data_IF_146205374585
#
_entry.id   IF_146205374585
#
_cell.length_a   1.000
_cell.length_b   1.000
_cell.length_c   1.000
_cell.angle_alpha   90.00
_cell.angle_beta   90.00
_cell.angle_gamma   90.00
#
_symmetry.space_group_name_H-M   'P 1'
#
loop_
_entity.id
_entity.type
_entity.pdbx_description
1 polymer ?
#
# COMPACT_ATOMS: atom_id res chain seq x y z
N UNK A 1 -42.72 39.51 -25.95
CA UNK A 1 -40.94 39.47 -25.54
C UNK A 1 -40.16 38.75 -26.05
N UNK A 2 -40.98 38.01 -27.66
CA UNK A 2 -40.13 38.80 -28.88
C UNK A 2 -38.28 38.29 -28.16
N UNK A 3 -38.04 37.55 -29.63
CA UNK A 3 -36.40 36.81 -29.69
C UNK A 3 -35.47 37.42 -29.60
N UNK A 4 -34.19 36.57 -29.37
CA UNK A 4 -32.87 37.28 -30.25
C UNK A 4 -32.49 35.46 -29.78
N UNK A 5 -31.48 34.95 -30.60
CA UNK A 5 -30.39 34.40 -31.23
C UNK A 5 -29.69 35.46 -31.56
N UNK A 6 -28.13 34.56 -31.33
CA UNK A 6 -27.22 35.83 -31.99
C UNK A 6 -25.76 34.51 -31.91
N UNK A 7 -25.51 34.33 -32.99
CA UNK A 7 -24.70 33.24 -34.25
C UNK A 7 -23.42 34.09 -33.81
N UNK A 8 -22.64 33.92 -33.52
CA UNK A 8 -20.93 34.25 -33.89
C UNK A 8 -20.22 33.15 -34.25
N UNK A 9 -19.84 32.77 -35.41
CA UNK A 9 -19.30 31.96 -36.20
C UNK A 9 -17.50 33.17 -35.77
N UNK A 10 -16.44 33.31 -35.20
CA UNK A 10 -15.54 33.29 -35.70
C UNK A 10 -14.19 32.04 -35.16
N UNK A 11 -13.55 31.48 -36.15
CA UNK A 11 -12.49 30.58 -35.94
C UNK A 11 -11.80 31.29 -35.10
N UNK A 12 -11.74 30.45 -33.99
CA UNK A 12 -10.36 30.59 -33.71
C UNK A 12 -9.85 29.09 -32.61
N UNK A 13 -8.51 28.82 -33.48
CA UNK A 13 -7.95 27.58 -32.71
C UNK A 13 -7.78 27.82 -31.03
N UNK A 14 -8.58 27.25 -30.48
CA UNK A 14 -8.23 26.97 -28.97
C UNK A 14 -7.62 25.49 -28.97
N UNK A 15 -6.21 25.81 -29.17
CA UNK A 15 -6.08 24.10 -29.07
C UNK A 15 -6.79 23.04 -27.90
N UNK A 16 -7.49 21.93 -28.96
CA UNK A 16 -8.04 21.10 -27.95
C UNK A 16 -6.68 20.79 -26.71
N UNK A 17 -6.89 20.88 -25.88
CA UNK A 17 -6.10 20.26 -24.56
C UNK A 17 -6.75 18.97 -24.78
N UNK A 18 -5.34 18.25 -25.46
CA UNK A 18 -5.63 16.53 -26.08
C UNK A 18 -5.53 16.27 -24.02
N UNK A 19 -6.45 16.06 -23.37
CA UNK A 19 -6.47 15.30 -22.52
C UNK A 19 -6.39 13.94 -22.77
N UNK A 20 -5.37 13.78 -22.94
CA UNK A 20 -4.44 12.39 -23.46
C UNK A 20 -5.32 11.71 -22.09
N UNK A 21 -6.00 10.89 -21.98
CA UNK A 21 -6.84 10.10 -20.97
C UNK A 21 -4.98 8.75 -21.09
N UNK A 22 -4.42 8.84 -21.78
CA UNK A 22 -3.38 8.49 -21.34
C UNK A 22 -2.49 7.99 -19.94
N UNK A 23 -2.58 7.16 -19.69
CA UNK A 23 -1.70 6.69 -18.40
C UNK A 23 -0.06 7.51 -18.51
N UNK A 24 -0.15 8.92 -17.58
CA UNK A 24 1.30 9.38 -17.46
C UNK A 24 2.40 7.97 -16.89
N UNK A 25 3.33 7.71 -18.03
CA UNK A 25 4.16 6.75 -17.83
C UNK A 25 5.44 7.92 -17.02
N UNK A 26 5.91 7.19 -15.79
CA UNK A 26 7.59 7.50 -15.65
C UNK A 26 8.43 6.71 -16.26
N UNK A 27 9.54 7.22 -16.12
CA UNK A 27 10.99 6.79 -16.18
C UNK A 27 11.82 6.10 -15.47
N UNK A 28 11.50 6.52 -14.19
CA UNK A 28 11.85 6.03 -12.99
C UNK A 28 11.47 5.89 -11.58
N UNK A 29 11.85 5.01 -11.00
CA UNK A 29 11.25 4.71 -9.37
C UNK A 29 11.29 5.83 -8.82
N UNK A 30 9.73 6.16 -8.24
CA UNK A 30 10.26 7.61 -7.21
C UNK A 30 11.07 7.58 -6.39
N UNK A 31 11.39 8.17 -5.46
CA UNK A 31 12.76 8.46 -4.48
C UNK A 31 11.79 7.96 -3.00
N UNK A 32 10.80 8.04 -2.96
CA UNK A 32 10.59 7.65 -1.72
C UNK A 32 10.38 5.98 -1.46
N UNK A 33 10.41 5.34 -2.39
CA UNK A 33 10.64 3.97 -2.16
C UNK A 33 11.78 3.87 -1.89
N UNK A 34 12.91 4.47 -2.24
CA UNK A 34 14.25 4.36 -0.82
C UNK A 34 14.02 4.20 0.02
N UNK A 35 13.21 4.46 1.05
CA UNK A 35 13.50 5.12 2.47
C UNK A 35 12.70 3.27 2.68
N UNK A 36 12.02 2.32 2.27
CA UNK A 36 11.63 1.43 2.65
C UNK A 36 12.93 0.67 3.17
N UNK A 37 12.97 -0.16 3.56
CA UNK A 37 13.68 -1.66 4.46
C UNK A 37 14.14 -2.17 2.89
N UNK A 38 15.25 -2.57 2.39
CA UNK A 38 15.49 -3.30 0.64
C UNK A 38 15.77 -4.89 1.47
N UNK A 39 15.74 -4.93 2.71
CA UNK A 39 16.16 -6.84 3.06
C UNK A 39 14.72 -7.17 3.12
N UNK A 40 13.31 -6.43 3.55
CA UNK A 40 12.01 -6.99 3.71
C UNK A 40 11.08 -6.24 2.22
N UNK A 41 11.54 -5.43 1.45
CA UNK A 41 10.45 -4.70 0.58
C UNK A 41 10.95 -4.73 -0.68
N UNK A 42 10.54 -5.02 -1.94
CA UNK A 42 10.95 -4.80 -3.07
C UNK A 42 10.06 -3.70 -4.04
N UNK A 43 10.73 -3.08 -4.69
CA UNK A 43 9.82 -2.19 -5.72
C UNK A 43 9.82 -1.93 -7.22
N UNK A 44 9.63 -2.24 -7.87
CA UNK A 44 10.19 -2.52 -9.38
C UNK A 44 8.93 -1.73 -10.04
N UNK A 45 9.56 -0.56 -10.77
CA UNK A 45 8.36 0.04 -12.15
C UNK A 45 8.48 -0.89 -13.85
N UNK A 46 6.85 -0.84 -13.44
CA UNK A 46 6.84 -1.98 -15.09
C UNK A 46 7.40 -1.23 -16.40
N UNK A 47 8.39 -2.20 -17.39
CA UNK A 47 8.46 -1.62 -18.72
C UNK A 47 7.90 -0.88 -19.51
N UNK A 48 6.76 -0.64 -19.33
CA UNK A 48 5.73 0.67 -19.83
C UNK A 48 5.44 1.90 -18.61
N UNK A 49 6.14 2.08 -17.60
CA UNK A 49 6.23 2.97 -16.64
C UNK A 49 5.06 3.72 -15.95
N UNK A 50 3.39 2.82 -15.70
CA UNK A 50 2.36 3.05 -15.44
C UNK A 50 2.58 2.35 -14.57
N UNK A 51 2.85 1.48 -13.72
CA UNK A 51 2.53 1.03 -12.71
C UNK A 51 4.18 0.53 -11.61
N UNK A 52 4.05 0.55 -10.30
CA UNK A 52 5.07 -0.22 -9.63
C UNK A 52 4.47 -1.10 -9.04
N UNK A 53 5.26 -2.79 -9.12
CA UNK A 53 4.98 -3.54 -8.55
C UNK A 53 5.53 -3.32 -7.20
N UNK A 54 5.38 -3.77 -5.91
CA UNK A 54 5.67 -3.79 -4.82
C UNK A 54 5.65 -5.19 -3.95
N UNK A 55 6.56 -6.32 -3.15
CA UNK A 55 6.34 -6.95 -2.60
C UNK A 55 7.11 -6.88 -1.51
N UNK A 56 7.22 -7.67 -0.24
CA UNK A 56 7.92 -7.57 1.17
C UNK A 56 7.36 -9.11 1.62
N UNK A 57 8.39 -9.18 2.27
CA UNK A 57 8.14 -10.26 3.32
C UNK A 57 7.41 -10.41 4.73
N UNK A 58 6.51 -9.18 4.97
CA UNK A 58 5.69 -8.95 5.47
C UNK A 58 6.27 -9.19 7.50
N UNK A 59 7.91 -9.08 7.31
CA UNK A 59 8.50 -9.26 9.23
C UNK A 59 8.60 -7.53 9.56
N UNK A 60 8.39 -7.58 10.47
CA UNK A 60 8.57 -6.04 11.31
C UNK A 60 10.11 -6.46 11.13
N UNK A 61 10.50 -5.03 11.54
CA UNK A 61 12.41 -5.07 11.43
C UNK A 61 12.40 -4.72 12.58
N UNK A 62 12.40 -4.65 14.12
CA UNK A 62 12.41 -4.20 15.47
C UNK A 62 12.71 -6.18 15.98
N UNK A 63 13.91 -5.84 16.83
CA UNK A 63 13.67 -6.90 18.54
C UNK A 63 12.64 -7.06 18.96
N UNK A 64 12.48 -7.67 19.42
CA UNK A 64 10.70 -7.95 20.37
C UNK A 64 11.26 -9.55 20.60
N UNK A 65 10.31 -9.61 22.18
CA UNK A 65 10.11 -11.01 22.62
C UNK A 65 9.06 -11.55 21.71
N UNK A 66 8.63 -11.38 21.18
CA UNK A 66 7.69 -12.61 20.07
C UNK A 66 7.84 -12.68 18.46
N UNK A 67 9.74 -12.61 18.62
CA UNK A 67 10.70 -13.48 17.64
C UNK A 67 10.53 -14.72 18.50
N UNK A 68 10.83 -15.76 17.48
CA UNK A 68 11.42 -17.20 18.20
C UNK A 68 13.23 -16.74 18.98
N UNK A 69 13.24 -18.05 19.89
CA UNK A 69 14.73 -17.49 20.34
C UNK A 69 15.96 -17.78 19.54
N UNK A 70 16.07 -18.78 18.63
CA UNK A 70 16.70 -18.76 17.60
C UNK A 70 17.15 -17.82 16.58
N UNK A 71 15.66 -16.40 16.59
CA UNK A 71 16.08 -15.70 15.30
C UNK A 71 17.03 -14.27 16.07
N UNK A 72 17.62 -14.00 14.66
CA UNK A 72 18.38 -12.42 15.40
C UNK A 72 17.85 -11.23 16.00
N UNK A 73 16.48 -11.41 15.65
CA UNK A 73 15.84 -10.06 16.40
C UNK A 73 15.23 -10.58 17.96
N UNK A 74 15.50 -11.91 18.05
CA UNK A 74 15.01 -11.99 19.55
C UNK A 74 15.68 -11.40 20.53
N UNK A 75 14.68 -10.62 22.04
CA UNK A 75 15.42 -9.78 23.02
C UNK A 75 14.65 -10.65 24.22
N UNK A 76 15.06 -10.88 24.94
CA UNK A 76 14.24 -11.48 26.21
C UNK A 76 13.89 -10.13 27.03
N UNK A 77 12.31 -10.45 27.27
CA UNK A 77 11.84 -9.35 27.92
C UNK A 77 11.02 -9.97 29.09
N UNK A 78 11.52 -10.04 30.81
CA UNK A 78 11.12 -11.45 31.35
C UNK A 78 9.80 -10.26 31.95
N UNK A 79 9.55 -9.25 32.21
CA UNK A 79 8.46 -8.28 32.81
C UNK A 79 7.12 -8.27 31.59
N UNK A 80 7.06 -8.75 30.23
CA UNK A 80 6.24 -9.05 29.14
C UNK A 80 5.59 -10.16 29.54
N UNK A 81 4.50 -10.47 29.62
CA UNK A 81 3.43 -11.76 29.78
C UNK A 81 2.79 -11.68 28.16
N UNK A 82 3.67 -13.06 27.78
CA UNK A 82 2.71 -13.16 26.11
C UNK A 82 1.36 -13.78 26.48
N UNK A 83 0.85 -13.09 25.87
CA UNK A 83 -0.89 -13.67 25.77
C UNK A 83 -1.08 -15.64 25.19
N UNK A 84 0.26 -16.16 24.64
CA UNK A 84 -0.04 -17.23 24.31
C UNK A 84 1.41 -17.41 24.39
N UNK A 85 1.78 -18.56 24.51
CA UNK A 85 3.59 -19.24 24.39
C UNK A 85 3.75 -19.55 22.96
N UNK A 86 2.94 -19.95 22.26
CA UNK A 86 2.62 -20.32 20.80
C UNK A 86 3.06 -18.82 19.33
N UNK A 87 2.41 -17.86 20.24
CA UNK A 87 2.46 -17.17 19.41
C UNK A 87 3.40 -16.04 19.29
N UNK A 88 4.24 -16.29 17.95
CA UNK A 88 5.57 -15.66 17.38
C UNK A 88 5.74 -14.78 16.08
N UNK A 89 5.75 -14.02 15.43
CA UNK A 89 6.20 -13.46 14.30
C UNK A 89 6.63 -14.67 13.45
N UNK A 90 5.92 -14.86 12.08
CA UNK A 90 6.15 -16.36 11.58
C UNK A 90 5.53 -17.26 11.48
N UNK A 91 5.18 -17.28 12.59
CA UNK A 91 3.92 -18.68 12.63
C UNK A 91 2.35 -18.25 12.13
N UNK A 92 2.05 -17.64 11.61
CA UNK A 92 0.77 -17.20 10.70
C UNK A 92 1.13 -17.16 9.36
N UNK A 93 -0.16 -17.31 8.40
CA UNK A 93 0.13 -16.78 7.14
C UNK A 93 -0.44 -15.62 7.15
N UNK A 94 0.13 -15.03 6.35
CA UNK A 94 -0.28 -13.65 5.60
C UNK A 94 0.82 -12.86 6.10
N UNK A 95 2.26 -13.03 5.98
CA UNK A 95 2.56 -11.86 6.65
C UNK A 95 3.29 -11.40 5.01
N UNK A 96 3.82 -12.37 4.38
CA UNK A 96 4.33 -11.93 2.92
C UNK A 96 3.31 -11.67 1.79
N UNK A 97 3.39 -10.36 1.27
CA UNK A 97 2.29 -9.89 0.45
C UNK A 97 2.79 -9.17 -0.93
N UNK A 98 2.27 -8.83 -2.09
CA UNK A 98 2.38 -8.24 -3.19
C UNK A 98 1.36 -7.69 -3.72
N UNK A 99 1.55 -6.33 -3.82
CA UNK A 99 0.61 -5.46 -4.76
C UNK A 99 1.20 -4.55 -5.78
N UNK A 100 0.25 -4.06 -6.62
CA UNK A 100 0.46 -3.02 -7.73
C UNK A 100 0.08 -1.67 -7.57
N UNK A 101 0.66 -0.77 -7.52
CA UNK A 101 -0.49 0.87 -7.50
C UNK A 101 0.00 1.65 -8.56
N UNK A 102 -0.33 2.64 -8.94
CA UNK A 102 -0.14 3.22 -10.54
C UNK A 102 1.08 4.15 -10.11
N UNK A 103 2.05 4.39 -11.37
CA UNK A 103 3.15 5.05 -10.92
C UNK A 103 2.82 6.53 -10.83
N UNK A 104 1.64 7.41 -11.57
CA UNK A 104 0.97 8.03 -11.41
C UNK A 104 -0.65 8.27 -10.58
N UNK A 105 -0.38 8.77 -9.16
CA UNK A 105 -1.80 8.21 -8.79
C UNK A 105 -2.53 9.28 -9.11
N UNK A 106 -4.03 8.96 -9.59
CA UNK A 106 -5.23 9.90 -10.05
C UNK A 106 -6.05 9.84 -8.18
N UNK A 107 -5.38 11.18 -8.07
CA UNK A 107 -6.54 12.21 -6.65
C UNK A 107 -7.56 12.32 -6.64
N UNK A 108 -8.03 12.17 -8.22
CA UNK A 108 -9.64 12.42 -7.99
C UNK A 108 -10.53 11.08 -8.44
N UNK A 109 -9.64 10.27 -8.71
CA UNK A 109 -9.93 8.83 -8.75
C UNK A 109 -11.28 8.03 -7.85
N UNK A 110 -11.49 7.04 -8.82
CA UNK A 110 -12.53 6.15 -7.05
C UNK A 110 -11.66 5.06 -6.40
N UNK A 111 -12.14 5.46 -5.13
CA UNK A 111 -11.46 4.11 -4.10
C UNK A 111 -12.07 2.70 -4.63
N UNK A 112 -11.03 2.19 -4.67
CA UNK A 112 -11.24 0.45 -4.72
C UNK A 112 -11.50 0.11 -3.31
N UNK A 113 -12.13 -0.93 -3.21
CA UNK A 113 -12.39 -1.78 -1.54
C UNK A 113 -11.76 -2.89 -1.86
N UNK A 114 -10.65 -3.09 -0.67
CA UNK A 114 -9.51 -4.06 -1.08
C UNK A 114 -10.30 -5.69 -0.57
N UNK A 115 -10.38 -6.04 -0.63
CA UNK A 115 -10.90 -7.84 -0.05
C UNK A 115 -10.12 -8.02 1.06
N UNK A 116 -10.33 -8.77 2.38
CA UNK A 116 -9.80 -8.95 3.61
C UNK A 116 -8.75 -9.58 3.44
N UNK A 117 -7.48 -8.89 3.04
CA UNK A 117 -5.84 -9.29 3.03
C UNK A 117 -5.08 -7.83 3.32
N UNK A 118 -3.44 -7.77 3.41
CA UNK A 118 -2.98 -6.59 3.45
C UNK A 118 -3.06 -5.35 2.39
N UNK A 119 -3.52 -4.85 3.50
CA UNK A 119 -3.67 -3.04 2.90
C UNK A 119 -2.92 -2.07 2.29
N UNK A 120 -1.59 -2.78 2.97
CA UNK A 120 -0.43 -1.87 2.78
C UNK A 120 0.84 -2.36 3.36
N UNK A 121 1.93 -1.63 3.16
CA UNK A 121 3.01 -2.32 3.93
C UNK A 121 3.36 -1.19 5.06
N UNK A 122 4.25 -0.91 5.96
CA UNK A 122 5.04 -0.54 6.85
C UNK A 122 6.15 0.22 5.79
N UNK A 123 7.44 0.69 6.45
CA UNK A 123 8.27 1.50 5.90
C UNK A 123 9.37 0.37 6.22
N UNK A 124 9.35 -0.32 7.14
CA UNK A 124 10.13 -1.64 7.80
C UNK A 124 9.75 -3.14 7.27
N UNK A 125 8.74 -2.74 6.61
CA UNK A 125 8.21 -4.17 5.73
C UNK A 125 7.25 -5.32 6.24
N UNK A 126 6.42 -4.77 7.21
CA UNK A 126 5.67 -5.05 8.09
C UNK A 126 4.26 -5.28 7.37
N UNK A 127 2.96 -5.80 7.26
CA UNK A 127 1.95 -5.93 6.77
C UNK A 127 0.89 -5.23 7.18
N UNK A 128 0.13 -4.29 6.52
CA UNK A 128 -1.00 -3.63 7.32
C UNK A 128 -2.36 -4.55 6.78
N UNK A 129 -3.07 -4.69 8.07
CA UNK A 129 -4.60 -5.21 7.92
C UNK A 129 -5.60 -4.32 8.13
N UNK A 130 -6.63 -4.69 7.50
CA UNK A 130 -7.77 -3.43 7.74
C UNK A 130 -8.69 -4.31 9.36
N UNK A 131 -9.56 -3.65 9.90
CA UNK A 131 -9.88 -3.79 11.05
C UNK A 131 -10.80 -4.86 10.99
N UNK A 132 -11.57 -5.22 10.33
CA UNK A 132 -12.16 -6.57 9.54
C UNK A 132 -11.31 -7.78 9.88
N UNK A 133 -9.83 -7.99 9.50
CA UNK A 133 -9.42 -8.98 9.52
C UNK A 133 -8.51 -9.56 10.54
N UNK A 134 -9.53 -10.51 11.12
CA UNK A 134 -9.62 -11.29 12.36
C UNK A 134 -10.97 -11.54 12.58
N UNK A 135 -12.00 -11.66 11.98
CA UNK A 135 -13.17 -12.16 12.48
C UNK A 135 -14.08 -11.71 13.37
N UNK A 136 -13.68 -10.45 12.69
CA UNK A 136 -14.91 -9.35 12.70
C UNK A 136 -14.27 -7.65 13.28
N UNK A 137 -14.49 -6.90 13.69
CA UNK A 137 -14.19 -5.09 14.21
C UNK A 137 -13.69 -5.75 15.09
N UNK A 138 -12.09 -4.60 15.40
CA UNK A 138 -11.29 -4.50 16.35
C UNK A 138 -12.32 -4.44 17.69
N UNK A 139 -13.24 -3.57 17.75
CA UNK A 139 -13.70 -3.30 18.86
C UNK A 139 -13.83 -4.38 19.49
N UNK A 140 -14.10 -5.23 18.94
CA UNK A 140 -14.95 -6.75 20.15
C UNK A 140 -13.90 -7.63 20.11
N UNK A 141 -12.34 -7.10 19.25
CA UNK A 141 -11.32 -8.05 19.84
C UNK A 141 -10.16 -8.04 20.62
N UNK A 142 -10.74 -6.61 21.70
CA UNK A 142 -9.86 -6.01 22.70
C UNK A 142 -10.81 -6.90 23.96
N UNK A 143 -11.64 -7.65 24.08
CA UNK A 143 -12.05 -7.78 25.23
C UNK A 143 -12.47 -8.99 25.47
N UNK A 144 -11.80 -10.23 25.39
CA UNK A 144 -11.72 -11.37 26.32
C UNK A 144 -10.09 -11.90 26.59
#
# INVERSE_FOLDING_TARGET
>A
MSVLACSSSEDSSSEEADSDGGEEAVTELHAAFAAFNSDAVTAILSDDGTEVYIETTGYPDHTSVYWETDNALYIDEPDVSKTTQDTYIGGGQGEAASFTVDATPDLTGATVATQLNTIGIAVSGASIFNDQEGAGDLDQAAGS
#
